data_IF_050761687243
#
_entry.id   IF_050761687243
#
_cell.length_a   1.000
_cell.length_b   1.000
_cell.length_c   1.000
_cell.angle_alpha   90.00
_cell.angle_beta   90.00
_cell.angle_gamma   90.00
#
_symmetry.space_group_name_H-M   'P 1'
#
loop_
_entity.id
_entity.type
_entity.pdbx_description
1 polymer ?
#
# COMPACT_ATOMS: atom_id res chain seq x y z
N UNK A 1 -6.57 -8.24 -63.77
CA UNK A 1 -5.39 -9.00 -62.43
C UNK A 1 -6.38 -8.47 -61.44
N UNK A 2 -7.31 -9.40 -60.79
CA UNK A 2 -7.55 -9.57 -59.20
C UNK A 2 -6.47 -9.64 -58.52
N UNK A 3 -6.28 -9.01 -57.45
CA UNK A 3 -5.27 -8.96 -56.29
C UNK A 3 -5.95 -9.70 -55.46
N UNK A 4 -5.34 -10.57 -55.00
CA UNK A 4 -5.90 -12.31 -54.00
C UNK A 4 -5.46 -10.90 -52.56
N UNK A 5 -6.45 -10.41 -51.73
CA UNK A 5 -6.15 -10.04 -50.81
C UNK A 5 -5.73 -11.53 -49.50
N UNK A 6 -4.82 -11.46 -49.33
CA UNK A 6 -4.58 -12.86 -48.54
C UNK A 6 -4.64 -12.05 -46.82
N UNK A 7 -5.88 -12.62 -46.36
CA UNK A 7 -6.54 -12.36 -45.21
C UNK A 7 -4.99 -12.80 -44.07
N UNK A 8 -4.65 -12.30 -43.58
CA UNK A 8 -3.82 -12.68 -42.01
C UNK A 8 -4.79 -12.70 -40.86
N UNK A 9 -5.15 -13.83 -40.37
CA UNK A 9 -6.02 -13.51 -38.63
C UNK A 9 -5.11 -12.47 -38.07
N UNK A 10 -5.38 -11.98 -37.17
CA UNK A 10 -5.02 -11.41 -36.27
C UNK A 10 -4.37 -13.17 -35.22
N UNK A 11 -3.04 -12.49 -34.86
CA UNK A 11 -2.97 -13.65 -34.03
C UNK A 11 -3.44 -13.57 -32.35
N UNK A 12 -3.85 -14.96 -32.18
CA UNK A 12 -4.64 -14.88 -30.42
C UNK A 12 -3.19 -15.12 -29.76
N UNK A 13 -3.42 -14.21 -28.59
CA UNK A 13 -2.55 -13.79 -27.76
C UNK A 13 -1.93 -15.52 -27.29
N UNK A 14 -2.61 -16.49 -27.19
CA UNK A 14 -2.58 -18.09 -27.19
C UNK A 14 -0.96 -18.40 -28.25
N UNK A 15 -1.16 -17.83 -29.16
CA UNK A 15 -0.02 -18.94 -30.19
C UNK A 15 1.03 -18.22 -30.56
N UNK A 16 1.80 -16.62 -29.30
CA UNK A 16 3.10 -16.20 -29.79
C UNK A 16 3.95 -17.03 -28.45
N UNK A 17 4.77 -17.48 -28.95
CA UNK A 17 5.63 -18.20 -27.80
C UNK A 17 6.75 -17.17 -27.11
N UNK A 18 5.69 -17.82 -25.39
CA UNK A 18 6.61 -16.91 -24.75
C UNK A 18 7.90 -17.66 -24.54
N UNK A 19 8.76 -16.59 -24.91
CA UNK A 19 10.17 -16.69 -24.75
C UNK A 19 10.83 -16.65 -23.38
N UNK A 20 10.09 -16.30 -22.64
CA UNK A 20 10.62 -16.62 -20.85
C UNK A 20 9.78 -15.82 -20.09
N UNK A 21 9.28 -15.30 -18.86
CA UNK A 21 8.98 -14.34 -17.67
C UNK A 21 9.60 -13.86 -16.63
N UNK A 22 9.66 -12.84 -16.38
CA UNK A 22 9.83 -12.03 -15.31
C UNK A 22 9.37 -12.52 -14.53
N UNK A 23 9.10 -12.84 -13.24
CA UNK A 23 8.26 -12.68 -11.83
C UNK A 23 9.32 -11.96 -10.97
N UNK A 24 8.26 -10.84 -10.32
CA UNK A 24 8.85 -10.15 -9.48
C UNK A 24 7.78 -9.74 -8.38
N UNK A 25 8.13 -9.85 -6.98
CA UNK A 25 7.94 -9.74 -5.87
C UNK A 25 7.61 -8.31 -5.31
N UNK A 26 6.63 -7.31 -4.71
CA UNK A 26 6.72 -6.27 -4.08
C UNK A 26 5.89 -6.75 -2.79
N UNK A 27 6.52 -6.14 -1.62
CA UNK A 27 5.82 -6.24 -0.34
C UNK A 27 5.79 -4.92 0.41
N UNK A 28 4.25 -4.43 0.64
CA UNK A 28 4.51 -2.97 1.52
C UNK A 28 3.59 -4.12 3.14
N UNK A 29 4.05 -3.41 4.13
CA UNK A 29 3.62 -3.54 5.68
C UNK A 29 2.74 -2.15 6.06
N UNK A 30 1.26 -2.88 6.59
CA UNK A 30 0.53 -1.52 6.90
C UNK A 30 0.54 -1.74 8.20
N UNK A 31 0.27 -0.77 8.84
CA UNK A 31 -0.42 -0.79 10.50
C UNK A 31 -0.73 0.62 11.05
N UNK A 32 -0.46 1.14 12.39
CA UNK A 32 -0.65 2.48 12.44
C UNK A 32 -0.77 2.57 13.99
N UNK A 33 -1.05 3.54 14.74
CA UNK A 33 -1.13 4.20 16.06
C UNK A 33 -2.62 4.99 15.85
N UNK A 34 -2.57 4.71 17.50
CA UNK A 34 -3.69 5.43 17.76
C UNK A 34 -3.54 6.50 18.74
N UNK A 35 -4.08 7.29 18.53
CA UNK A 35 -4.55 8.56 19.62
C UNK A 35 -5.91 8.77 20.23
N UNK A 36 -5.78 8.39 21.42
CA UNK A 36 -7.17 8.86 22.12
C UNK A 36 -7.00 9.85 23.06
N UNK A 37 -8.02 11.52 22.88
CA UNK A 37 -8.02 12.18 24.04
C UNK A 37 -9.28 12.33 24.59
N UNK A 38 -9.64 11.72 25.49
CA UNK A 38 -10.97 12.09 26.24
C UNK A 38 -10.89 13.58 27.05
N UNK A 39 -11.81 14.35 26.51
CA UNK A 39 -11.40 15.69 27.07
C UNK A 39 -12.91 16.63 27.84
N UNK A 40 -12.46 17.17 28.51
CA UNK A 40 -13.91 17.51 29.50
C UNK A 40 -14.71 18.78 28.42
N UNK A 41 -16.12 18.68 27.45
CA UNK A 41 -16.55 19.56 26.66
C UNK A 41 -16.96 20.72 27.08
N UNK A 42 -16.95 21.27 28.78
CA UNK A 42 -17.39 22.43 28.86
C UNK A 42 -15.77 23.18 29.11
N UNK A 43 -14.76 22.73 29.29
CA UNK A 43 -13.62 23.66 29.26
C UNK A 43 -12.33 23.14 28.33
N UNK A 44 -12.94 22.13 27.52
CA UNK A 44 -11.86 21.98 26.50
C UNK A 44 -10.50 21.48 26.80
N UNK A 45 -10.67 21.08 28.21
CA UNK A 45 -9.34 20.03 28.63
C UNK A 45 -9.18 18.55 28.32
N UNK A 46 -7.90 18.25 28.07
CA UNK A 46 -7.59 16.53 28.32
C UNK A 46 -7.59 16.12 29.22
N UNK A 47 -8.63 15.22 29.99
CA UNK A 47 -8.54 14.49 30.90
C UNK A 47 -8.03 13.13 30.90
N UNK A 48 -7.64 12.50 29.26
CA UNK A 48 -6.94 11.34 29.46
C UNK A 48 -6.45 11.40 27.66
N UNK A 49 -5.07 11.06 27.94
CA UNK A 49 -4.36 11.27 26.55
C UNK A 49 -3.91 9.65 26.55
N UNK A 50 -3.80 8.67 25.39
CA UNK A 50 -3.25 7.70 24.91
C UNK A 50 -2.86 7.15 23.65
N UNK A 51 -1.12 6.80 23.38
CA UNK A 51 -1.22 6.42 22.86
C UNK A 51 -0.80 4.90 22.12
N UNK A 52 -1.11 4.31 21.27
CA UNK A 52 -1.08 2.42 21.62
C UNK A 52 -1.46 2.06 20.21
N UNK A 53 -0.41 0.93 19.59
CA UNK A 53 -0.67 0.55 18.75
C UNK A 53 -2.05 -0.14 17.57
N UNK A 54 -2.70 -0.45 16.86
CA UNK A 54 -3.57 -0.80 15.95
C UNK A 54 -3.09 -2.63 15.52
N UNK A 55 -4.40 -3.13 15.77
CA UNK A 55 -4.08 -4.60 14.81
C UNK A 55 -4.99 -4.14 13.41
N UNK A 56 -4.58 -4.25 12.44
CA UNK A 56 -5.24 -4.65 11.53
C UNK A 56 -5.91 -5.96 11.26
N UNK A 57 -6.92 -6.32 10.78
CA UNK A 57 -8.01 -7.40 10.46
C UNK A 57 -7.88 -8.57 9.08
N UNK A 58 -7.90 -9.64 9.42
CA UNK A 58 -8.06 -10.40 8.13
C UNK A 58 -8.87 -9.69 7.30
N UNK A 59 -10.26 -9.22 7.33
CA UNK A 59 -11.57 -8.50 7.08
C UNK A 59 -10.78 -7.63 6.23
N UNK A 60 -9.96 -6.60 6.85
CA UNK A 60 -9.12 -5.22 6.46
C UNK A 60 -8.55 -5.64 5.15
N UNK A 61 -7.41 -6.24 5.48
CA UNK A 61 -6.36 -7.13 4.39
C UNK A 61 -7.38 -7.09 2.91
N UNK A 62 -8.19 -8.25 3.50
CA UNK A 62 -9.04 -8.52 2.46
C UNK A 62 -9.71 -7.54 1.31
N UNK A 63 -10.39 -6.37 2.33
CA UNK A 63 -11.27 -4.98 1.37
C UNK A 63 -9.75 -4.26 1.13
N UNK A 64 -9.03 -4.19 1.50
CA UNK A 64 -8.07 -3.49 0.77
C UNK A 64 -7.33 -4.38 -0.51
N UNK A 65 -6.76 -5.21 -0.32
CA UNK A 65 -6.42 -6.39 -1.27
C UNK A 65 -7.64 -6.76 -2.39
N UNK A 66 -9.20 -6.34 -2.01
CA UNK A 66 -9.94 -6.67 -2.81
C UNK A 66 -10.27 -6.09 -3.79
N UNK A 67 -10.10 -4.42 -3.41
CA UNK A 67 -10.77 -3.37 -4.48
C UNK A 67 -10.55 -3.67 -5.01
N UNK A 68 -11.24 -3.43 -6.32
CA UNK A 68 -11.35 -3.21 -7.82
C UNK A 68 -12.30 -1.91 -8.53
N UNK A 69 -12.59 -0.52 -7.57
CA UNK A 69 -13.07 0.36 -7.86
C UNK A 69 -12.79 1.19 -7.00
N UNK A 70 -13.46 2.60 -7.02
CA UNK A 70 -13.22 3.66 -6.14
C UNK A 70 -13.02 3.69 -4.45
N UNK A 71 -12.23 3.45 -4.19
CA UNK A 71 -12.31 3.22 -2.67
C UNK A 71 -12.11 3.91 -1.04
N UNK A 72 -13.30 5.43 -1.65
CA UNK A 72 -13.30 6.22 -0.50
C UNK A 72 -13.96 6.04 0.84
N UNK A 73 -13.84 4.25 1.14
CA UNK A 73 -14.67 3.61 2.18
C UNK A 73 -13.73 3.41 3.27
N UNK A 74 -12.58 2.82 3.28
CA UNK A 74 -11.72 2.19 4.27
C UNK A 74 -12.29 2.47 5.54
N UNK A 75 -12.01 3.52 5.82
CA UNK A 75 -12.05 4.21 7.26
C UNK A 75 -13.21 5.46 7.82
N UNK A 76 -13.68 4.99 7.48
CA UNK A 76 -15.33 5.99 7.62
C UNK A 76 -15.72 6.05 9.03
N UNK A 77 -15.77 5.13 9.60
CA UNK A 77 -16.45 4.81 10.78
C UNK A 77 -15.75 4.48 11.72
N UNK A 78 -15.66 5.49 12.97
CA UNK A 78 -14.81 4.44 14.04
C UNK A 78 -16.13 4.07 15.40
N UNK A 79 -16.09 2.91 15.69
CA UNK A 79 -17.12 2.24 16.70
C UNK A 79 -15.97 2.60 17.86
N UNK A 80 -17.00 2.19 19.13
CA UNK A 80 -16.32 1.98 20.45
C UNK A 80 -16.78 0.96 20.97
N UNK A 81 -16.41 -0.05 22.13
CA UNK A 81 -17.21 -1.21 22.84
C UNK A 81 -16.80 -1.04 24.11
N UNK A 82 -17.47 -2.10 24.83
CA UNK A 82 -17.50 -2.79 26.08
C UNK A 82 -16.53 -3.98 26.27
N UNK A 83 -16.13 -4.47 25.19
CA UNK A 83 -15.71 -6.24 25.06
C UNK A 83 -14.23 -5.92 25.19
N UNK A 84 -13.25 -6.62 26.28
CA UNK A 84 -12.42 -6.64 26.83
C UNK A 84 -11.25 -7.89 26.30
N UNK A 85 -12.15 -8.33 25.47
CA UNK A 85 -10.91 -9.99 24.92
C UNK A 85 -9.45 -9.23 23.89
N UNK A 86 -8.73 -9.73 24.46
CA UNK A 86 -8.00 -9.58 23.52
C UNK A 86 -8.50 -9.48 21.66
N UNK A 87 -8.00 -8.36 20.98
CA UNK A 87 -8.12 -9.03 19.65
C UNK A 87 -7.20 -9.27 18.66
N UNK A 88 -7.83 -10.28 17.47
CA UNK A 88 -7.47 -11.55 16.91
C UNK A 88 -7.81 -10.66 15.23
N UNK A 89 -6.55 -11.09 14.56
CA UNK A 89 -6.61 -10.83 13.08
C UNK A 89 -8.10 -11.14 12.61
N UNK A 90 -8.41 -12.66 12.97
CA UNK A 90 -10.28 -12.87 12.64
C UNK A 90 -10.85 -11.90 12.52
N UNK A 91 -11.00 -11.01 13.82
CA UNK A 91 -12.24 -10.61 14.32
C UNK A 91 -12.89 -9.97 12.88
N UNK A 92 -14.34 -9.54 12.83
CA UNK A 92 -15.18 -8.88 11.88
C UNK A 92 -15.89 -8.04 12.82
N UNK A 93 -16.31 -7.80 14.00
CA UNK A 93 -17.10 -6.99 14.62
C UNK A 93 -16.52 -6.68 15.97
N UNK A 94 -16.53 -5.98 16.42
CA UNK A 94 -16.50 -5.35 18.21
C UNK A 94 -17.28 -6.82 18.60
N UNK A 95 -16.44 -6.86 19.98
CA UNK A 95 -17.25 -7.93 20.91
C UNK A 95 -18.19 -7.33 21.46
N UNK A 96 -18.73 -6.05 22.08
CA UNK A 96 -19.79 -5.36 22.36
C UNK A 96 -20.15 -3.93 21.80
N UNK A 97 -20.29 -3.54 21.05
CA UNK A 97 -20.37 -1.86 20.16
C UNK A 97 -21.38 -1.14 21.25
N UNK A 98 -20.76 0.01 21.23
CA UNK A 98 -21.84 0.73 22.24
C UNK A 98 -22.26 1.68 21.05
N UNK A 99 -21.44 2.20 20.35
CA UNK A 99 -21.53 3.41 19.15
C UNK A 99 -20.68 3.25 18.21
N UNK A 100 -20.72 3.47 17.11
CA UNK A 100 -19.90 4.47 15.93
C UNK A 100 -20.82 5.79 15.52
N UNK A 101 -19.41 6.75 15.59
CA UNK A 101 -19.22 7.46 14.58
C UNK A 101 -18.45 8.03 12.88
N UNK A 102 -19.13 8.62 12.19
CA UNK A 102 -18.31 9.14 10.68
C UNK A 102 -18.10 10.87 11.29
N UNK A 103 -18.30 11.48 12.36
CA UNK A 103 -17.88 12.37 12.81
C UNK A 103 -16.50 13.02 12.97
N UNK A 104 -15.77 13.79 11.88
CA UNK A 104 -14.64 14.20 11.84
C UNK A 104 -14.44 15.19 12.80
N UNK A 105 -15.54 16.08 13.80
CA UNK A 105 -15.64 16.78 14.20
C UNK A 105 -14.90 18.87 13.68
N UNK A 106 -15.12 18.52 12.38
CA UNK A 106 -14.37 19.30 11.70
C UNK A 106 -12.67 19.53 11.81
N UNK A 107 -12.43 18.40 12.25
CA UNK A 107 -11.05 17.92 11.45
C UNK A 107 -10.32 17.62 10.14
N UNK A 108 -9.22 18.35 9.75
CA UNK A 108 -9.32 17.16 8.34
C UNK A 108 -8.19 16.55 8.60
N UNK A 109 -8.23 15.85 7.19
CA UNK A 109 -6.49 14.56 7.27
C UNK A 109 -5.67 15.44 7.05
N UNK A 110 -4.65 14.33 7.63
CA UNK A 110 -3.32 14.94 7.45
C UNK A 110 -2.44 13.54 7.22
N UNK A 111 -1.48 14.01 5.52
CA UNK A 111 -0.81 13.26 5.27
C UNK A 111 0.89 13.33 5.07
N UNK A 112 1.35 12.45 4.91
CA UNK A 112 2.92 12.78 5.11
C UNK A 112 4.14 11.55 4.88
N UNK A 113 4.98 11.83 5.31
CA UNK A 113 6.45 10.84 4.85
C UNK A 113 7.42 11.23 6.23
N UNK A 114 7.53 10.25 7.19
CA UNK A 114 8.80 10.31 8.24
C UNK A 114 9.76 9.62 7.62
N UNK A 115 10.73 10.24 7.51
CA UNK A 115 12.38 9.56 7.07
C UNK A 115 12.95 9.56 8.76
N UNK A 116 13.94 8.31 9.12
CA UNK A 116 15.15 8.07 10.32
C UNK A 116 13.78 7.72 11.10
N UNK A 117 12.76 7.16 11.07
CA UNK A 117 11.90 6.79 12.42
C UNK A 117 12.83 5.45 13.01
N UNK A 118 12.62 5.73 14.29
CA UNK A 118 13.43 4.64 15.42
C UNK A 118 11.72 3.91 15.87
N UNK A 119 11.06 3.64 14.60
CA UNK A 119 10.08 2.07 15.45
C UNK A 119 10.73 1.43 14.79
N UNK A 120 9.76 0.44 15.37
CA UNK A 120 10.26 -1.52 14.70
C UNK A 120 10.47 -1.86 13.71
N UNK A 121 10.01 -0.85 12.72
CA UNK A 121 10.05 -0.81 11.13
C UNK A 121 11.45 -0.17 11.12
N UNK A 122 12.38 0.37 11.41
CA UNK A 122 13.34 1.26 11.53
C UNK A 122 13.54 1.07 10.09
N UNK A 123 12.31 2.38 9.58
CA UNK A 123 12.69 2.50 7.91
C UNK A 123 11.38 3.59 7.82
N UNK A 124 11.22 4.80 6.75
CA UNK A 124 10.86 5.84 6.65
C UNK A 124 9.06 5.10 6.00
N UNK A 125 8.10 5.72 6.75
CA UNK A 125 6.84 5.67 6.61
C UNK A 125 6.25 6.40 5.91
N UNK A 126 4.91 6.39 5.15
CA UNK A 126 3.80 7.15 4.62
C UNK A 126 3.07 6.98 5.80
N UNK A 127 2.18 8.22 5.95
CA UNK A 127 0.75 7.80 6.85
C UNK A 127 -0.48 8.63 6.41
N UNK A 128 -1.49 8.68 6.81
CA UNK A 128 -2.73 9.67 6.46
C UNK A 128 -3.13 9.50 8.22
N UNK A 129 -3.43 10.72 8.88
CA UNK A 129 -3.98 11.07 9.93
C UNK A 129 -5.23 10.89 9.73
N UNK A 130 -6.37 9.91 10.54
CA UNK A 130 -8.29 10.59 10.53
C UNK A 130 -8.03 10.83 11.48
N UNK A 131 -9.26 11.68 11.94
CA UNK A 131 -9.69 11.80 13.43
C UNK A 131 -11.25 11.32 13.31
N UNK A 132 -11.61 10.81 14.39
CA UNK A 132 -13.02 10.85 14.61
C UNK A 132 -13.66 11.34 16.02
N UNK A 133 -14.90 12.12 16.19
CA UNK A 133 -15.05 12.55 17.00
C UNK A 133 -16.64 11.84 17.93
N UNK A 134 -16.75 11.88 18.65
CA UNK A 134 -17.91 11.82 19.80
C UNK A 134 -17.95 12.70 20.39
N UNK A 135 -19.44 13.12 20.21
CA UNK A 135 -19.49 14.41 20.88
C UNK A 135 -20.45 14.04 21.91
N UNK A 136 -20.63 14.93 22.92
CA UNK A 136 -21.48 15.22 24.35
C UNK A 136 -22.71 14.23 23.69
N UNK A 137 -23.04 12.94 25.15
CA UNK A 137 -24.08 11.93 25.10
C UNK A 137 -23.79 10.67 24.18
N UNK A 138 -22.61 10.80 23.08
CA UNK A 138 -22.44 9.70 21.88
C UNK A 138 -21.03 8.80 23.09
N UNK A 139 -21.24 7.57 22.63
CA UNK A 139 -20.42 6.84 23.12
C UNK A 139 -20.06 6.63 24.39
N UNK A 140 -21.21 6.95 25.29
CA UNK A 140 -20.81 6.80 26.75
C UNK A 140 -20.84 5.68 27.17
N UNK A 141 -19.93 5.39 28.50
CA UNK A 141 -19.62 4.55 28.84
C UNK A 141 -18.26 3.96 29.24
N UNK A 142 -18.28 2.91 29.76
CA UNK A 142 -16.76 2.01 30.72
C UNK A 142 -16.08 1.61 28.76
N UNK A 143 -16.04 2.23 27.98
CA UNK A 143 -15.22 2.06 27.44
C UNK A 143 -13.54 0.84 27.06
N UNK A 144 -13.61 0.13 26.64
CA UNK A 144 -12.17 -0.92 26.32
C UNK A 144 -11.79 -1.43 25.04
N UNK A 145 -12.25 -1.18 23.67
CA UNK A 145 -12.37 -1.59 22.39
C UNK A 145 -12.75 -0.40 21.56
N UNK A 146 -11.98 -0.09 20.52
CA UNK A 146 -12.60 0.73 19.04
C UNK A 146 -11.73 -0.28 17.94
N UNK A 147 -12.44 0.02 16.73
CA UNK A 147 -12.38 -0.20 16.01
C UNK A 147 -12.89 0.59 14.96
N UNK A 148 -12.21 0.35 13.32
CA UNK A 148 -12.60 1.05 12.38
C UNK A 148 -13.21 0.22 11.08
N UNK A 149 -14.17 0.87 10.96
CA UNK A 149 -15.32 0.40 9.75
C UNK A 149 -15.26 1.16 8.17
N UNK A 150 -15.83 0.47 7.54
CA UNK A 150 -16.21 0.52 5.88
C UNK A 150 -17.91 1.50 6.04
N UNK A 151 -18.47 1.78 7.18
CA UNK A 151 -20.25 1.74 6.70
C UNK A 151 -20.48 1.93 8.42
N UNK A 152 -21.65 2.18 8.42
CA UNK A 152 -22.45 2.99 9.48
C UNK A 152 -23.05 1.64 10.24
N UNK A 153 -22.95 0.13 9.82
CA UNK A 153 -23.63 -1.06 9.96
C UNK A 153 -22.93 -2.20 9.20
N UNK A 154 -22.85 -3.07 9.65
CA UNK A 154 -22.68 -4.03 9.42
C UNK A 154 -21.63 -4.98 8.55
N UNK A 155 -20.51 -4.20 8.45
CA UNK A 155 -19.60 -3.49 7.53
C UNK A 155 -18.16 -4.31 7.75
N UNK A 156 -17.19 -4.31 6.84
CA UNK A 156 -15.77 -4.53 7.06
C UNK A 156 -15.08 -3.90 8.06
N UNK A 157 -14.88 -4.72 9.42
CA UNK A 157 -14.01 -3.79 10.36
C UNK A 157 -13.03 -4.22 9.66
N UNK A 158 -11.82 -3.28 9.95
CA UNK A 158 -10.44 -2.98 9.21
C UNK A 158 -9.31 -2.93 10.30
N UNK A 159 -9.62 -2.85 11.12
CA UNK A 159 -8.77 -2.50 12.13
C UNK A 159 -9.35 -2.31 13.95
N UNK A 160 -9.07 -3.36 14.41
CA UNK A 160 -9.08 -3.73 16.25
C UNK A 160 -8.36 -3.03 16.99
N UNK A 161 -8.48 -2.50 17.90
CA UNK A 161 -7.30 -2.36 19.18
C UNK A 161 -8.28 -2.45 20.37
N UNK A 162 -7.79 -2.79 21.71
CA UNK A 162 -8.50 -2.67 23.07
C UNK A 162 -7.31 -0.96 23.10
N UNK A 163 -8.38 0.01 23.79
CA UNK A 163 -7.67 1.00 24.63
C UNK A 163 -6.16 0.25 25.45
N UNK A 164 -5.18 1.15 25.58
CA UNK A 164 -4.15 0.48 26.04
C UNK A 164 -3.53 2.06 26.75
N UNK A 165 -2.62 1.80 27.73
CA UNK A 165 -1.97 2.86 28.50
C UNK A 165 -0.43 2.89 27.67
N UNK A 166 0.00 3.54 28.77
CA UNK A 166 1.52 3.65 27.73
C UNK A 166 2.70 2.40 28.04
N UNK A 167 2.35 1.73 29.05
CA UNK A 167 2.98 0.06 28.98
C UNK A 167 2.42 -1.16 28.13
N UNK A 168 1.78 -0.61 26.99
CA UNK A 168 0.59 -1.16 26.50
C UNK A 168 0.09 -2.24 27.15
N UNK A 169 -0.69 -1.98 28.18
CA UNK A 169 -1.85 -2.76 29.03
C UNK A 169 -2.86 -2.24 28.49
N UNK A 170 -4.15 -3.24 28.56
CA UNK A 170 -5.26 -2.47 28.26
C UNK A 170 -6.01 -2.08 29.72
N UNK A 171 -6.73 -0.50 29.26
CA UNK A 171 -7.54 0.07 30.19
C UNK A 171 -8.81 0.19 29.87
N UNK A 172 -9.64 0.74 30.90
CA UNK A 172 -11.19 1.22 30.31
C UNK A 172 -10.87 2.99 30.24
N UNK A 173 -11.45 3.30 29.27
CA UNK A 173 -12.05 4.79 28.77
C UNK A 173 -13.38 4.90 29.49
N UNK A 174 -13.77 5.96 30.86
CA UNK A 174 -14.74 5.70 31.24
C UNK A 174 -15.23 7.46 30.64
N UNK A 175 -15.91 7.22 28.97
CA UNK A 175 -16.81 8.48 28.71
C UNK A 175 -18.13 8.90 29.42
N UNK A 176 -18.55 9.82 29.73
CA UNK A 176 -19.74 10.67 30.23
C UNK A 176 -20.74 11.44 29.18
N UNK A 177 -21.87 11.91 29.46
CA UNK A 177 -22.16 12.61 28.68
C UNK A 177 -21.45 14.56 28.81
N UNK A 178 -20.59 14.75 29.53
CA UNK A 178 -19.84 15.89 29.61
C UNK A 178 -18.85 16.15 28.69
N UNK A 179 -18.02 14.79 28.05
CA UNK A 179 -16.78 14.51 27.82
C UNK A 179 -17.34 14.42 26.21
N UNK A 180 -15.72 14.54 25.43
CA UNK A 180 -15.31 14.12 24.18
C UNK A 180 -14.93 13.58 23.83
N UNK A 181 -15.10 12.23 22.97
CA UNK A 181 -13.51 11.39 22.75
C UNK A 181 -13.25 11.31 21.42
N UNK A 182 -12.26 12.08 21.51
CA UNK A 182 -11.35 12.25 20.30
C UNK A 182 -10.69 11.18 19.99
N UNK A 183 -10.17 10.66 18.74
CA UNK A 183 -9.98 9.35 18.16
C UNK A 183 -9.04 9.93 16.78
N UNK A 184 -7.84 9.70 16.45
CA UNK A 184 -7.22 9.95 15.97
C UNK A 184 -6.23 9.03 15.30
N UNK A 185 -6.19 8.06 14.18
CA UNK A 185 -5.84 7.26 13.67
C UNK A 185 -4.34 7.37 12.96
N UNK A 186 -3.57 7.28 13.10
CA UNK A 186 -2.61 7.41 12.16
C UNK A 186 -2.27 6.08 11.06
N UNK A 187 -2.47 5.89 10.14
CA UNK A 187 -2.45 4.43 9.30
C UNK A 187 -1.14 4.52 8.51
N UNK A 188 -0.19 3.74 9.03
CA UNK A 188 0.67 3.83 8.06
C UNK A 188 1.04 2.57 6.83
N UNK A 189 1.68 2.92 6.06
CA UNK A 189 1.97 2.12 5.02
C UNK A 189 4.17 2.45 5.41
N UNK A 190 4.87 1.08 5.72
CA UNK A 190 6.14 0.97 5.16
C UNK A 190 6.25 0.45 3.81
N UNK A 191 7.21 0.98 3.49
CA UNK A 191 7.55 0.54 2.11
C UNK A 191 9.08 -0.90 2.75
N UNK A 192 8.77 -2.28 1.91
CA UNK A 192 10.04 -2.81 2.49
C UNK A 192 11.06 -2.50 1.94
N UNK A 193 11.93 -2.70 2.85
CA UNK A 193 13.64 -2.06 2.77
C UNK A 193 14.10 -3.10 2.62
N UNK A 194 13.70 -4.49 2.29
CA UNK A 194 14.46 -5.31 2.15
C UNK A 194 13.76 -7.12 2.64
N UNK A 195 14.71 -8.24 2.57
CA UNK A 195 14.54 -9.19 3.28
C UNK A 195 15.21 -9.61 4.43
N UNK A 196 15.05 -8.73 5.40
CA UNK A 196 15.58 -8.51 6.27
C UNK A 196 14.71 -9.36 7.37
N UNK A 197 15.04 -10.70 7.81
CA UNK A 197 14.48 -11.31 9.08
C UNK A 197 15.23 -11.04 10.66
N UNK A 198 16.20 -9.81 10.47
CA UNK A 198 16.96 -9.50 11.62
C UNK A 198 17.80 -7.87 11.56
N UNK A 199 16.16 -7.04 11.28
CA UNK A 199 17.01 -5.79 12.16
C UNK A 199 18.36 -5.13 11.65
N UNK A 200 18.50 -4.90 10.60
CA UNK A 200 19.83 -3.96 10.16
C UNK A 200 19.16 -2.92 10.75
N UNK A 201 19.79 -1.73 11.31
CA UNK A 201 19.78 -0.65 11.87
C UNK A 201 20.84 0.24 11.35
N UNK A 202 20.59 0.15 9.55
CA UNK A 202 21.60 1.34 9.09
C UNK A 202 20.74 1.49 7.68
N UNK A 203 20.21 2.65 7.44
CA UNK A 203 19.82 3.05 6.20
C UNK A 203 20.20 2.51 4.89
N UNK A 204 20.68 1.18 4.48
CA UNK A 204 20.90 0.36 3.43
C UNK A 204 19.45 0.02 2.66
N UNK A 205 19.32 0.36 1.47
CA UNK A 205 18.27 -0.73 1.04
C UNK A 205 18.41 -1.66 0.23
N UNK A 206 17.75 -2.87 1.00
CA UNK A 206 18.48 -4.09 0.34
C UNK A 206 17.07 -4.49 -0.90
N UNK A 207 17.66 -4.94 -2.10
CA UNK A 207 16.35 -5.73 -2.45
C UNK A 207 15.91 -6.31 -1.93
N UNK A 208 14.57 -5.87 -2.20
CA UNK A 208 13.09 -6.63 -1.54
C UNK A 208 12.66 -8.17 -2.38
N UNK A 209 13.25 -8.40 -3.66
CA UNK A 209 13.14 -9.58 -4.61
C UNK A 209 14.38 -9.94 -5.39
N UNK A 210 14.74 -10.60 -5.53
CA UNK A 210 15.66 -10.59 -6.87
C UNK A 210 15.99 -11.97 -7.72
N UNK A 211 16.48 -12.27 -8.87
CA UNK A 211 16.01 -13.55 -9.49
C UNK A 211 16.80 -13.35 -10.89
N UNK A 212 16.52 -14.61 -11.71
CA UNK A 212 17.19 -14.17 -13.30
C UNK A 212 16.52 -14.72 -14.05
N UNK A 213 16.43 -14.15 -15.17
CA UNK A 213 15.72 -15.28 -16.40
C UNK A 213 16.76 -15.44 -17.63
N UNK A 214 16.54 -16.27 -18.44
CA UNK A 214 17.87 -16.41 -19.69
C UNK A 214 16.86 -16.01 -20.84
N UNK A 215 17.09 -15.12 -21.83
CA UNK A 215 16.57 -15.17 -23.06
C UNK A 215 18.19 -14.72 -24.22
N UNK A 216 17.84 -16.15 -24.97
CA UNK A 216 18.59 -16.32 -25.94
C UNK A 216 19.92 -17.08 -25.01
N UNK A 217 21.25 -16.79 -25.03
CA UNK A 217 22.28 -17.38 -24.69
C UNK A 217 22.66 -16.52 -23.60
N UNK A 218 21.71 -15.42 -22.80
CA UNK A 218 21.94 -14.20 -22.34
C UNK A 218 21.51 -14.67 -20.86
N UNK A 219 22.00 -14.81 -19.60
CA UNK A 219 21.21 -14.22 -18.50
C UNK A 219 21.02 -13.32 -17.92
N UNK A 220 19.82 -12.89 -17.78
CA UNK A 220 19.73 -11.46 -17.05
C UNK A 220 19.25 -11.37 -15.62
N UNK A 221 20.20 -10.93 -14.76
CA UNK A 221 19.74 -11.05 -13.50
C UNK A 221 18.95 -9.55 -13.17
N UNK A 222 18.31 -9.56 -12.30
CA UNK A 222 17.30 -8.68 -11.49
C UNK A 222 16.89 -8.56 -9.97
N UNK A 223 17.04 -7.04 -9.91
CA UNK A 223 16.70 -6.87 -8.28
C UNK A 223 15.87 -5.93 -8.08
N UNK A 224 14.60 -6.17 -7.59
CA UNK A 224 13.42 -4.75 -7.20
C UNK A 224 13.93 -4.35 -5.55
N UNK A 225 13.59 -2.58 -5.66
CA UNK A 225 13.33 -1.98 -4.13
C UNK A 225 12.61 -1.07 -4.23
N UNK A 226 12.09 -0.96 -3.28
CA UNK A 226 10.87 0.33 -2.93
C UNK A 226 11.75 1.42 -3.72
N UNK A 227 10.78 2.20 -4.25
CA UNK A 227 11.45 3.53 -4.74
C UNK A 227 11.02 4.78 -3.73
N UNK A 228 12.03 5.24 -3.21
CA UNK A 228 11.93 6.21 -2.54
C UNK A 228 11.90 7.76 -2.97
N UNK A 229 10.77 8.59 -2.48
CA UNK A 229 10.56 9.69 -2.88
C UNK A 229 10.57 10.67 -2.02
N UNK A 230 11.32 11.58 -1.92
CA UNK A 230 10.59 12.77 -1.31
C UNK A 230 9.62 13.56 -1.63
N UNK A 231 9.36 13.40 -2.65
CA UNK A 231 8.30 14.27 -3.97
C UNK A 231 7.25 13.18 -3.25
N UNK A 232 6.13 14.42 -3.15
CA UNK A 232 4.67 13.90 -2.49
C UNK A 232 3.90 12.34 -3.10
N UNK A 233 4.06 12.25 -4.66
CA UNK A 233 3.74 11.38 -5.19
C UNK A 233 3.68 9.85 -5.47
N UNK A 234 4.78 9.64 -4.58
CA UNK A 234 5.61 8.42 -4.95
C UNK A 234 4.68 7.37 -3.87
N UNK A 235 4.33 7.51 -2.62
CA UNK A 235 3.56 6.87 -0.96
C UNK A 235 2.70 7.53 -0.54
N UNK A 236 2.70 8.36 -0.79
CA UNK A 236 1.53 9.29 -0.17
C UNK A 236 0.25 10.06 -0.44
N UNK A 237 0.32 10.54 -1.42
CA UNK A 237 -1.20 11.10 -2.01
C UNK A 237 -2.53 10.06 -1.95
N UNK A 238 -2.27 8.62 -1.88
CA UNK A 238 -3.68 7.85 -2.69
C UNK A 238 -3.66 7.09 -1.04
N UNK A 239 -2.74 7.38 0.06
CA UNK A 239 -2.97 7.00 1.35
C UNK A 239 -4.12 7.91 1.87
N UNK A 240 -3.40 9.18 1.78
CA UNK A 240 -4.34 10.39 2.13
C UNK A 240 -6.07 10.43 1.28
N UNK A 241 -5.74 10.39 -0.01
CA UNK A 241 -6.70 10.20 -0.92
C UNK A 241 -8.11 9.18 -0.84
N UNK A 242 -7.66 8.17 0.11
CA UNK A 242 -8.43 6.94 -0.07
C UNK A 242 -8.48 6.26 -1.48
N UNK A 243 -8.10 6.76 -2.44
CA UNK A 243 -8.51 6.58 -3.76
C UNK A 243 -6.96 5.87 -4.62
N UNK A 244 -6.85 4.85 -4.41
CA UNK A 244 -5.88 3.49 -4.46
C UNK A 244 -7.06 2.90 -5.14
N UNK A 245 -7.37 2.38 -5.82
CA UNK A 245 -8.09 0.93 -6.49
C UNK A 245 -6.41 -0.04 -6.92
N UNK A 246 -6.17 -1.57 -5.83
CA UNK A 246 -5.48 -2.31 -6.34
C UNK A 246 -6.03 -3.31 -7.62
N UNK A 247 -6.46 -2.53 -8.35
CA UNK A 247 -6.78 -2.91 -10.27
C UNK A 247 -6.39 -1.65 -10.82
N UNK A 248 -5.92 -0.83 -10.57
CA UNK A 248 -4.84 0.22 -11.36
C UNK A 248 -3.71 0.35 -11.58
N UNK A 249 -3.10 -0.48 -11.88
CA UNK A 249 -1.16 -0.85 -12.01
C UNK A 249 -0.90 0.33 -13.17
N UNK A 250 0.22 0.80 -13.03
CA UNK A 250 0.95 1.56 -13.90
C UNK A 250 2.20 0.56 -14.18
N UNK A 251 2.86 0.33 -15.10
CA UNK A 251 4.73 -0.30 -15.61
C UNK A 251 4.84 0.20 -16.33
N UNK A 252 6.07 0.78 -16.10
CA UNK A 252 7.14 1.65 -17.11
C UNK A 252 8.44 0.98 -17.20
N UNK A 253 8.64 0.76 -18.73
CA UNK A 253 9.81 0.39 -19.05
C UNK A 253 10.85 1.26 -19.12
N UNK A 254 11.89 1.12 -18.37
CA UNK A 254 13.18 2.02 -18.76
C UNK A 254 14.16 1.95 -19.72
N UNK A 255 15.00 3.07 -20.27
CA UNK A 255 15.80 2.54 -21.67
C UNK A 255 17.16 2.37 -20.59
N UNK A 256 18.38 1.82 -20.92
CA UNK A 256 19.78 1.52 -20.59
C UNK A 256 20.30 2.59 -20.69
N UNK A 257 19.90 4.00 -21.15
CA UNK A 257 20.13 5.09 -20.38
C UNK A 257 19.64 5.99 -19.29
N UNK A 258 18.78 5.51 -18.62
CA UNK A 258 18.18 5.73 -17.30
C UNK A 258 19.23 5.21 -16.62
N UNK A 259 18.97 6.17 -15.61
CA UNK A 259 19.75 5.80 -14.07
C UNK A 259 19.02 5.35 -12.57
N UNK A 260 18.58 3.92 -12.95
CA UNK A 260 18.53 3.66 -12.00
C UNK A 260 19.24 3.27 -10.99
N UNK A 261 19.21 3.93 -9.98
CA UNK A 261 20.03 3.34 -8.59
C UNK A 261 19.43 2.91 -7.87
N UNK A 262 19.92 1.81 -6.98
CA UNK A 262 19.72 1.56 -6.27
C UNK A 262 19.78 2.54 -4.99
N UNK A 263 18.72 3.21 -4.51
CA UNK A 263 19.27 3.81 -3.63
C UNK A 263 19.51 3.69 -2.15
N UNK A 264 20.80 3.69 -1.80
CA UNK A 264 22.39 3.43 -0.73
C UNK A 264 22.70 5.47 -0.50
N UNK A 265 21.49 6.00 0.15
CA UNK A 265 21.95 7.26 0.79
C UNK A 265 20.48 8.20 0.23
N UNK A 266 21.00 9.14 1.07
CA UNK A 266 19.68 10.36 0.69
C UNK A 266 19.03 11.11 -0.33
N UNK A 267 17.80 11.19 -0.32
CA UNK A 267 16.72 11.51 -1.36
C UNK A 267 16.67 12.44 -2.05
N UNK A 268 18.15 13.01 -2.37
CA UNK A 268 18.01 14.40 -2.81
C UNK A 268 17.87 14.21 -4.46
N UNK A 269 18.36 13.05 -5.28
CA UNK A 269 18.41 13.17 -6.20
C UNK A 269 17.12 12.65 -7.48
N UNK A 270 16.22 12.35 -6.54
CA UNK A 270 14.86 11.37 -7.72
C UNK A 270 14.54 12.83 -8.48
N UNK A 271 14.62 13.91 -8.82
CA UNK A 271 14.47 14.67 -9.94
C UNK A 271 13.70 14.56 -11.27
N UNK A 272 14.67 13.55 -11.89
CA UNK A 272 14.60 13.43 -13.34
C UNK A 272 13.18 12.37 -13.45
N UNK A 273 12.24 12.92 -13.98
CA UNK A 273 10.66 12.91 -14.14
C UNK A 273 10.75 11.49 -14.95
N UNK A 274 9.36 10.76 -14.27
CA UNK A 274 8.95 9.70 -14.65
C UNK A 274 9.42 9.35 -16.66
N UNK A 275 10.33 9.08 -17.00
CA UNK A 275 10.66 9.12 -18.14
C UNK A 275 10.44 7.58 -19.11
N UNK A 276 9.99 6.83 -18.14
CA UNK A 276 9.76 5.46 -18.94
C UNK A 276 8.41 5.30 -20.01
N UNK A 277 8.65 4.25 -20.65
CA UNK A 277 6.94 3.93 -21.42
C UNK A 277 6.14 3.02 -20.70
N UNK A 278 5.21 3.62 -20.55
CA UNK A 278 4.08 2.91 -19.85
C UNK A 278 3.84 1.42 -20.83
N UNK A 279 3.14 0.73 -20.05
CA UNK A 279 2.69 -0.64 -20.65
C UNK A 279 1.23 -0.39 -21.89
N UNK A 280 1.37 -0.86 -22.62
CA UNK A 280 0.13 -0.97 -23.73
C UNK A 280 -1.17 -1.62 -23.38
N UNK A 281 -0.75 -2.82 -22.54
CA UNK A 281 -2.06 -2.93 -21.69
C UNK A 281 -1.50 -3.82 -20.90
N UNK A 282 -2.66 -4.47 -19.43
CA UNK A 282 -2.01 -5.07 -18.29
C UNK A 282 -3.50 -5.84 -18.01
N UNK A 283 -3.15 -6.77 -17.24
CA UNK A 283 -4.29 -7.92 -16.59
C UNK A 283 -3.63 -8.64 -14.95
N UNK A 284 -4.78 -8.14 -14.03
CA UNK A 284 -5.08 -8.38 -12.79
C UNK A 284 -5.86 -9.54 -12.48
N UNK A 285 -4.88 -10.62 -12.03
CA UNK A 285 -5.52 -12.17 -11.16
C UNK A 285 -6.87 -11.25 -10.89
N UNK A 286 -7.55 -11.94 -10.48
CA UNK A 286 -8.84 -12.42 -9.52
C UNK A 286 -8.47 -12.62 -8.34
N UNK A 287 -8.62 -11.39 -7.21
CA UNK A 287 -8.35 -11.85 -5.79
C UNK A 287 -8.74 -12.84 -5.45
N UNK A 288 -7.62 -13.28 -4.75
CA UNK A 288 -8.79 -14.55 -3.62
C UNK A 288 -8.37 -14.14 -1.94
N UNK A 289 -9.51 -14.13 -1.65
CA UNK A 289 -9.77 -13.41 -0.07
C UNK A 289 -8.31 -14.70 0.64
N UNK A 290 -7.74 -13.87 1.79
CA UNK A 290 -6.84 -14.67 2.97
C UNK A 290 -5.44 -14.79 2.12
N UNK A 291 -5.37 -14.49 0.56
CA UNK A 291 -4.05 -14.57 0.11
C UNK A 291 -3.18 -13.42 0.50
N UNK A 292 -3.52 -12.35 0.75
CA UNK A 292 -3.49 -11.10 0.58
C UNK A 292 -1.96 -10.88 -0.01
N UNK A 293 -2.62 -11.21 -1.59
CA UNK A 293 -1.80 -11.11 -2.33
C UNK A 293 -2.64 -11.36 -3.97
N UNK A 294 -1.66 -9.91 -4.83
CA UNK A 294 -2.36 -10.20 -6.09
C UNK A 294 -1.08 -10.38 -7.17
N UNK A 295 -1.29 -10.72 -8.44
CA UNK A 295 -0.80 -11.26 -9.25
C UNK A 295 -1.11 -10.90 -10.56
N UNK A 296 -0.67 -9.89 -11.75
CA UNK A 296 -0.56 -9.34 -12.65
C UNK A 296 0.34 -9.63 -13.85
N UNK A 297 0.09 -9.12 -15.36
CA UNK A 297 0.81 -9.14 -16.18
C UNK A 297 0.76 -7.86 -16.68
N UNK A 298 2.28 -7.16 -17.03
CA UNK A 298 1.92 -6.30 -17.55
C UNK A 298 2.68 -6.31 -19.33
N UNK A 299 2.07 -5.51 -20.40
CA UNK A 299 2.25 -5.96 -21.51
C UNK A 299 2.75 -4.74 -22.25
N UNK A 300 3.98 -5.06 -23.59
CA UNK A 300 4.05 -3.78 -23.70
C UNK A 300 3.96 -4.61 -25.53
N UNK A 301 3.40 -4.06 -26.18
CA UNK A 301 3.41 -4.79 -27.43
C UNK A 301 4.26 -4.43 -28.78
N UNK A 302 5.02 -4.68 -29.76
CA UNK A 302 6.18 -5.03 -30.63
C UNK A 302 6.18 -3.80 -30.96
N UNK A 303 5.48 -2.40 -31.30
CA UNK A 303 5.73 -1.26 -31.74
C UNK A 303 6.91 -0.59 -30.35
N UNK A 304 6.47 -0.47 -28.98
CA UNK A 304 6.42 0.30 -28.16
C UNK A 304 7.41 -0.67 -27.71
N UNK A 305 8.33 0.12 -26.61
CA UNK A 305 9.48 0.08 -25.75
C UNK A 305 10.96 -0.39 -26.37
N UNK A 306 10.81 0.20 -27.81
CA UNK A 306 11.91 -0.37 -28.73
C UNK A 306 12.96 0.62 -28.44
N UNK A 307 14.01 0.30 -27.58
CA UNK A 307 14.41 1.62 -26.98
C UNK A 307 16.02 0.97 -27.92
N UNK A 308 16.39 0.96 -28.83
CA UNK A 308 17.49 0.45 -30.02
C UNK A 308 18.12 -0.31 -29.21
N UNK A 309 19.69 -0.31 -29.51
CA UNK A 309 20.67 -1.32 -29.22
C UNK A 309 20.91 -1.21 -27.61
N UNK A 310 20.21 -0.23 -26.54
CA UNK A 310 20.52 0.19 -25.48
C UNK A 310 19.57 -0.98 -24.54
N UNK A 311 18.65 -1.40 -25.33
CA UNK A 311 17.62 -2.35 -24.98
C UNK A 311 17.24 -1.59 -23.24
N UNK A 312 16.08 -2.74 -22.76
CA UNK A 312 15.17 -2.27 -21.52
C UNK A 312 16.20 -2.80 -20.36
N UNK A 313 16.51 -1.81 -19.35
CA UNK A 313 17.41 -1.66 -18.62
C UNK A 313 16.16 -1.87 -17.07
N UNK A 314 15.50 -1.87 -16.86
CA UNK A 314 14.50 -1.88 -15.96
C UNK A 314 13.11 -1.78 -15.59
N UNK A 315 12.11 -1.49 -14.65
CA UNK A 315 10.88 -1.07 -14.89
C UNK A 315 10.92 -0.20 -13.65
N UNK A 316 9.58 0.40 -13.38
CA UNK A 316 8.74 1.08 -12.39
C UNK A 316 7.51 0.77 -12.20
N UNK A 317 7.17 0.62 -10.88
CA UNK A 317 6.09 -0.25 -11.35
C UNK A 317 5.43 0.52 -10.08
N UNK A 318 3.92 1.14 -10.14
CA UNK A 318 3.50 2.15 -9.44
C UNK A 318 2.16 1.14 -9.16
N UNK A 319 1.88 0.75 -7.51
CA UNK A 319 0.76 0.25 -7.12
C UNK A 319 -0.33 1.17 -7.28
N UNK A 320 -1.95 0.53 -7.38
CA UNK A 320 -2.95 1.89 -7.35
C UNK A 320 -2.83 3.16 -7.89
N UNK A 321 -2.64 3.74 -9.09
CA UNK A 321 -1.94 4.78 -9.56
C UNK A 321 -3.32 4.85 -10.01
N UNK A 322 -3.42 6.27 -9.82
CA UNK A 322 -4.55 7.01 -10.45
C UNK A 322 -3.89 8.37 -10.48
N UNK A 323 -4.32 9.42 -11.46
CA UNK A 323 -4.19 10.84 -11.64
C UNK A 323 -2.32 11.57 -11.27
N UNK A 324 -1.51 10.37 -11.14
CA UNK A 324 -0.03 10.69 -11.07
C UNK A 324 0.22 9.94 -9.84
N UNK A 325 -0.57 9.76 -8.75
CA UNK A 325 -0.29 9.26 -7.68
C UNK A 325 -0.44 7.65 -7.24
N UNK A 326 0.94 7.44 -6.67
CA UNK A 326 0.41 5.70 -6.00
C UNK A 326 0.36 5.47 -4.66
N UNK A 327 -0.17 4.07 -4.12
CA UNK A 327 -0.13 3.46 -3.04
C UNK A 327 1.04 3.47 -2.55
N UNK A 328 1.47 2.71 -3.34
CA UNK A 328 3.27 2.22 -3.78
C UNK A 328 3.99 2.14 -4.46
N UNK A 329 5.39 2.45 -4.86
CA UNK A 329 6.20 2.33 -6.11
C UNK A 329 7.13 1.60 -6.06
N UNK A 330 7.72 1.05 -6.88
CA UNK A 330 8.69 -0.09 -6.73
C UNK A 330 9.74 0.52 -8.13
N UNK A 331 11.00 -0.05 -8.33
CA UNK A 331 12.06 -0.02 -9.09
C UNK A 331 12.33 -1.86 -9.53
N UNK A 332 12.56 -1.82 -10.50
CA UNK A 332 13.15 -3.31 -10.77
C UNK A 332 14.37 -3.17 -11.79
N UNK A 333 16.07 -3.50 -11.39
CA UNK A 333 16.97 -3.15 -12.46
C UNK A 333 17.24 -4.41 -12.94
N UNK A 334 17.76 -4.35 -14.15
CA UNK A 334 18.03 -6.07 -15.01
C UNK A 334 19.77 -5.54 -14.69
N UNK A 335 20.69 -6.79 -14.57
CA UNK A 335 22.28 -6.05 -14.49
C UNK A 335 22.38 -6.37 -15.94
N UNK A 336 22.03 -6.89 -17.07
CA UNK A 336 22.22 -6.47 -18.25
C UNK A 336 20.61 -6.28 -18.99
N UNK A 337 21.00 -5.11 -20.03
CA UNK A 337 19.65 -4.78 -20.76
C UNK A 337 18.72 -6.12 -21.37
N UNK A 338 17.62 -5.65 -21.45
CA UNK A 338 16.90 -6.76 -22.49
C UNK A 338 16.16 -6.02 -23.71
N UNK A 339 16.82 -6.96 -24.64
CA UNK A 339 16.90 -6.26 -26.18
C UNK A 339 15.11 -6.81 -26.55
N UNK A 340 14.80 -5.71 -27.27
CA UNK A 340 13.37 -5.76 -27.43
C UNK A 340 13.27 -5.42 -28.89
N UNK A 341 12.92 -6.09 -29.73
CA UNK A 341 12.43 -5.71 -31.17
C UNK A 341 11.05 -4.94 -31.28
N UNK A 342 10.93 -4.36 -32.75
CA UNK A 342 9.52 -3.94 -33.55
C UNK A 342 9.15 -5.52 -33.31
N UNK A 343 8.99 -6.32 -33.19
CA UNK A 343 8.18 -7.87 -33.77
C UNK A 343 7.94 -8.38 -32.60
N UNK A 344 8.79 -7.58 -31.33
CA UNK A 344 8.76 -9.19 -30.13
C UNK A 344 7.53 -8.08 -29.26
N UNK A 345 7.00 -8.80 -28.74
CA UNK A 345 6.07 -8.33 -27.12
C UNK A 345 7.03 -8.50 -25.93
N UNK A 346 7.28 -7.85 -24.81
CA UNK A 346 7.42 -7.85 -23.43
C UNK A 346 6.46 -7.98 -22.25
N UNK A 347 6.26 -8.83 -21.78
CA UNK A 347 5.31 -9.47 -20.20
C UNK A 347 5.81 -9.37 -19.53
N UNK A 348 6.08 -8.87 -17.98
CA UNK A 348 6.94 -9.34 -17.14
C UNK A 348 5.26 -9.69 -16.14
N UNK A 349 5.86 -10.44 -15.55
CA UNK A 349 4.72 -10.90 -14.24
C UNK A 349 4.78 -10.82 -13.25
N UNK A 350 4.30 -9.87 -12.43
CA UNK A 350 4.34 -9.38 -11.03
C UNK A 350 3.54 -9.83 -9.95
N UNK A 351 3.86 -9.80 -8.68
CA UNK A 351 3.22 -10.17 -7.24
C UNK A 351 3.44 -9.07 -6.15
N UNK A 352 2.41 -8.80 -5.79
CA UNK A 352 2.20 -7.97 -4.59
C UNK A 352 1.57 -8.66 -3.67
N UNK A 353 2.44 -8.51 -2.29
CA UNK A 353 1.98 -9.06 -0.81
C UNK A 353 1.61 -7.31 -0.39
N UNK A 354 0.63 -7.80 0.41
CA UNK A 354 0.35 -6.63 1.53
C UNK A 354 0.68 -7.88 2.96
N UNK A 355 1.15 -7.27 4.34
CA UNK A 355 1.28 -7.53 5.31
C UNK A 355 1.26 -6.49 6.62
N UNK A 356 0.75 -6.99 7.70
CA UNK A 356 0.77 -6.23 8.95
C UNK A 356 2.22 -5.60 9.53
N UNK A 357 2.08 -4.65 9.68
CA UNK A 357 3.53 -3.96 10.72
C UNK A 357 2.95 -4.81 11.94
N UNK A 358 3.72 -5.68 12.43
CA UNK A 358 3.96 -5.57 14.31
C UNK A 358 4.51 -4.89 14.83
N UNK A 359 3.82 -4.63 15.96
CA UNK A 359 4.14 -3.67 17.12
C UNK A 359 4.31 -4.52 18.45
#
# INVERSE_FOLDING_TARGET
MNRKRIWIPEYSDSQVPIKSEINVGFRVRIGGMFTVELIDAATGKIKQHLEFPNLITDAGLNDIMGQTSTPTALFQYIGVGTDATAPNVADTTLGSEVERTNSDGGFSNTFGYVTGSTDDFDGAYHFVKRTRLFLEGEGNGNLTELAWFKSAAASTMIVRSLFKDGGGSPITVTKTSNDQLKITHEFRSYPSMGNDPAGLRSGSFSPIDSGSVILGDTTHSWTSSALLSTTRNAWGDNLGMLDFALDKFRVRANASSSVLINVSGSVADFNAGFLGTIQSSFAIDAYAAGTFERTGVSTWEPSTVNFGPGGVKGFTIELASEHGSAFAQFQVIVSESIPKTSVERLKIKWRTVIDRAVF
#
